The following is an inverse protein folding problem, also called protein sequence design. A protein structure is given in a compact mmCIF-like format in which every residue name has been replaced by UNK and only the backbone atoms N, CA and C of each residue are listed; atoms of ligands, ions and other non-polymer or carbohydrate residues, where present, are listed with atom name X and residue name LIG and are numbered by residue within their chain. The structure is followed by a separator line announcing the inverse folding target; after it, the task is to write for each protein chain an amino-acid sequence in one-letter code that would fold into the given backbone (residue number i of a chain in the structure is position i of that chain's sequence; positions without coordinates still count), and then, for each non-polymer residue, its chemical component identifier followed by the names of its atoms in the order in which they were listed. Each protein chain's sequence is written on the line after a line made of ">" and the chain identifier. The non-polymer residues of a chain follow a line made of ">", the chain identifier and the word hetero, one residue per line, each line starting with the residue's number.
data_IF_227120302938
#
_entry.id   IF_227120302938
#
_cell.length_a   1.000
_cell.length_b   1.000
_cell.length_c   1.000
_cell.angle_alpha   90.00
_cell.angle_beta   90.00
_cell.angle_gamma   90.00
#
_symmetry.space_group_name_H-M   'P 1'
#
loop_
_entity.id
_entity.type
_entity.pdbx_description
1 polymer ?
#
# COMPACT_ATOMS: atom_id res chain seq x y z
N UNK A 1 11.33 -17.33 7.07
CA UNK A 1 9.84 -17.51 6.82
C UNK A 1 9.15 -16.97 5.83
N UNK A 2 7.87 -17.19 5.53
CA UNK A 2 6.55 -16.49 4.14
C UNK A 2 6.01 -15.75 5.27
N UNK A 3 5.84 -14.64 4.07
CA UNK A 3 5.13 -13.64 4.24
C UNK A 3 3.81 -13.59 3.67
N UNK A 4 2.73 -13.17 4.15
CA UNK A 4 1.71 -12.72 3.13
C UNK A 4 1.24 -11.02 3.52
N UNK A 5 0.74 -10.85 2.36
CA UNK A 5 0.27 -9.13 2.01
C UNK A 5 -1.67 -9.62 1.35
N UNK A 6 -2.01 -9.08 2.25
CA UNK A 6 -3.50 -9.23 2.05
C UNK A 6 -4.05 -7.91 1.39
N UNK A 7 -3.68 -7.58 0.31
CA UNK A 7 -3.79 -6.30 -0.57
C UNK A 7 -5.44 -6.28 -0.78
N UNK A 8 -6.28 -5.23 0.03
CA UNK A 8 -7.38 -4.68 -0.49
C UNK A 8 -7.14 -3.07 -0.22
N UNK A 9 -8.53 -2.53 0.22
CA UNK A 9 -8.52 -1.39 0.48
C UNK A 9 -7.81 -1.03 1.57
N UNK A 10 -7.72 -1.97 2.95
CA UNK A 10 -6.70 -2.01 3.81
C UNK A 10 -5.77 -3.04 3.41
N UNK A 11 -4.29 -3.18 3.44
CA UNK A 11 -3.46 -3.92 3.28
C UNK A 11 -3.01 -4.23 4.90
N UNK A 12 -2.63 -6.19 4.91
CA UNK A 12 -2.33 -6.61 5.85
C UNK A 12 -0.92 -7.64 5.52
N UNK A 13 0.30 -6.73 6.45
CA UNK A 13 1.53 -8.04 6.11
C UNK A 13 1.80 -8.27 7.06
N UNK A 14 2.33 -9.18 6.98
CA UNK A 14 2.44 -10.03 8.14
C UNK A 14 3.35 -11.82 7.80
N UNK A 15 3.21 -12.33 9.05
CA UNK A 15 3.75 -13.42 9.27
C UNK A 15 3.12 -14.54 10.09
N UNK A 16 2.93 -15.87 10.29
CA UNK A 16 2.15 -16.78 11.06
C UNK A 16 3.60 -17.22 11.85
N UNK A 17 3.03 -17.62 12.83
CA UNK A 17 4.41 -17.05 14.56
C UNK A 17 3.45 -18.72 15.06
N UNK A 18 4.35 -19.34 15.91
CA UNK A 18 4.32 -20.57 16.84
C UNK A 18 3.86 -19.09 18.81
N UNK A 19 4.65 -18.49 18.41
CA UNK A 19 4.34 -17.69 19.68
C UNK A 19 4.59 -15.89 19.56
N UNK A 20 3.59 -14.97 20.41
CA UNK A 20 3.14 -13.55 20.27
C UNK A 20 4.94 -12.93 20.19
N UNK A 21 5.19 -12.08 19.17
CA UNK A 21 6.27 -10.96 19.12
C UNK A 21 5.98 -9.95 20.11
N UNK A 22 6.78 -9.94 21.43
CA UNK A 22 6.35 -8.55 22.37
C UNK A 22 7.65 -7.69 22.16
N UNK A 23 8.41 -7.52 21.45
CA UNK A 23 9.55 -6.68 21.58
C UNK A 23 9.21 -4.68 20.85
N UNK A 24 10.15 -4.10 21.50
CA UNK A 24 10.11 -2.75 21.29
C UNK A 24 10.17 -2.46 20.14
N UNK A 25 10.95 -3.04 18.89
CA UNK A 25 10.75 -2.58 17.88
C UNK A 25 9.36 -3.40 17.01
N UNK A 26 8.94 -4.14 17.25
CA UNK A 26 7.21 -5.01 17.34
C UNK A 26 7.04 -3.68 17.24
N UNK A 27 6.20 -2.83 18.77
CA UNK A 27 5.80 -2.14 19.30
C UNK A 27 5.92 -1.01 18.00
N UNK A 28 7.19 -0.57 18.30
CA UNK A 28 7.46 0.93 17.59
C UNK A 28 6.58 1.21 16.15
N UNK A 29 6.76 -0.70 15.47
CA UNK A 29 6.51 -0.61 13.85
C UNK A 29 5.28 -1.10 13.97
N UNK A 30 4.23 -0.72 15.02
CA UNK A 30 2.73 -1.00 15.36
C UNK A 30 2.37 -2.45 14.75
N UNK A 31 3.08 -3.33 15.04
CA UNK A 31 2.72 -4.76 14.50
C UNK A 31 2.10 -5.12 15.53
N UNK A 32 1.29 -6.11 15.34
CA UNK A 32 0.10 -6.87 16.19
C UNK A 32 -0.25 -8.11 16.38
N UNK A 33 -0.47 -8.93 17.90
CA UNK A 33 -0.30 -10.23 17.45
C UNK A 33 -1.94 -10.89 17.23
N UNK A 34 -2.17 -11.47 16.59
CA UNK A 34 -3.99 -12.05 16.30
C UNK A 34 -3.96 -13.01 16.23
N UNK A 35 -5.19 -14.00 16.89
CA UNK A 35 -5.38 -15.01 17.17
C UNK A 35 -5.11 -15.69 15.75
N UNK A 36 -4.30 -16.72 14.79
CA UNK A 36 -4.50 -17.45 13.63
C UNK A 36 -5.39 -19.08 13.82
N UNK A 37 -5.12 -19.77 12.64
CA UNK A 37 -5.63 -21.19 12.69
C UNK A 37 -4.33 -22.21 13.84
N UNK A 38 -5.43 -22.78 13.91
CA UNK A 38 -4.57 -23.96 14.40
C UNK A 38 -3.44 -23.55 16.20
N UNK A 39 -4.20 -22.18 16.95
CA UNK A 39 -3.18 -22.27 17.72
C UNK A 39 -1.90 -21.03 17.42
N UNK A 40 -1.82 -21.04 16.37
CA UNK A 40 -0.69 -20.10 15.58
C UNK A 40 -1.16 -18.55 15.35
N UNK A 41 -0.13 -17.58 15.73
CA UNK A 41 -0.26 -16.28 15.94
C UNK A 41 -0.18 -15.44 14.61
N UNK A 42 -1.14 -14.77 14.22
CA UNK A 42 -0.60 -13.53 13.30
C UNK A 42 0.13 -12.89 13.64
N UNK A 43 1.42 -12.48 13.24
CA UNK A 43 1.80 -11.08 13.60
C UNK A 43 1.89 -10.21 12.26
N UNK A 44 1.22 -9.02 12.32
CA UNK A 44 1.10 -8.40 11.36
C UNK A 44 0.89 -6.95 11.87
N UNK A 45 1.35 -6.07 10.45
CA UNK A 45 0.86 -5.07 10.28
C UNK A 45 -0.38 -4.43 9.41
N UNK A 46 -1.52 -3.02 10.09
CA UNK A 46 -1.87 -2.62 8.93
C UNK A 46 -1.56 -1.90 8.18
N UNK A 47 -1.47 -1.83 6.89
CA UNK A 47 -0.87 -0.40 6.06
C UNK A 47 -2.11 0.07 5.29
N UNK A 48 -2.23 1.49 4.79
CA UNK A 48 -3.28 1.85 3.98
C UNK A 48 -3.02 1.04 2.35
N UNK A 49 -4.07 0.40 2.46
CA UNK A 49 -4.20 0.25 0.63
C UNK A 49 -4.31 1.14 -0.60
N UNK A 50 -5.09 -0.12 -1.11
CA UNK A 50 -5.87 0.47 -2.25
C UNK A 50 -7.10 1.95 -1.81
N UNK A 51 -7.80 2.21 -1.11
CA UNK A 51 -8.31 3.80 -0.45
C UNK A 51 -8.02 4.56 -1.27
N UNK A 52 -6.60 4.90 -1.60
CA UNK A 52 -6.04 6.25 -2.36
C UNK A 52 -6.81 6.06 -3.82
N UNK A 53 -6.38 5.19 -4.40
CA UNK A 53 -6.64 4.39 -5.57
C UNK A 53 -8.23 4.31 -5.92
N UNK A 54 -9.16 3.67 -4.94
CA UNK A 54 -10.19 3.46 -5.04
C UNK A 54 -11.21 4.61 -4.68
N UNK A 55 -10.54 5.85 -3.89
CA UNK A 55 -11.25 7.32 -4.18
C UNK A 55 -10.98 8.03 -4.56
N UNK A 56 -10.16 7.63 -5.03
CA UNK A 56 -9.65 8.72 -7.31
C UNK A 56 -10.83 8.28 -8.12
N UNK A 57 -10.85 7.02 -8.07
CA UNK A 57 -11.26 6.19 -8.92
C UNK A 57 -12.81 6.57 -8.95
N UNK A 58 -13.59 6.96 -8.08
CA UNK A 58 -15.03 7.09 -7.56
C UNK A 58 -15.31 8.50 -7.64
N UNK A 59 -14.78 9.37 -6.95
CA UNK A 59 -14.08 10.81 -7.56
C UNK A 59 -14.64 11.10 -9.14
N UNK A 60 -13.51 10.55 -9.75
CA UNK A 60 -13.93 10.84 -11.02
C UNK A 60 -14.73 9.75 -11.88
N UNK A 61 -15.38 9.16 -11.10
CA UNK A 61 -16.78 8.66 -11.75
C UNK A 61 -17.80 9.85 -11.53
N UNK A 62 -17.86 10.71 -10.46
CA UNK A 62 -18.96 11.31 -9.90
C UNK A 62 -18.71 12.47 -10.48
N UNK A 63 -17.74 12.83 -11.05
CA UNK A 63 -17.46 13.70 -12.04
C UNK A 63 -17.39 13.67 -13.73
N UNK A 64 -18.12 12.52 -13.89
CA UNK A 64 -18.27 12.29 -15.33
C UNK A 64 -16.95 11.71 -16.17
N UNK A 65 -15.97 11.70 -15.08
CA UNK A 65 -14.81 11.25 -15.93
C UNK A 65 -14.37 9.59 -15.33
N UNK A 66 -15.46 8.93 -15.49
CA UNK A 66 -15.13 7.31 -15.00
C UNK A 66 -13.78 6.70 -16.09
N UNK A 67 -13.06 6.45 -15.16
CA UNK A 67 -11.80 5.80 -15.63
C UNK A 67 -12.26 3.74 -15.41
N UNK A 68 -11.32 3.30 -16.36
CA UNK A 68 -11.48 1.34 -16.58
C UNK A 68 -10.14 1.12 -15.95
N UNK A 69 -10.48 0.79 -14.92
CA UNK A 69 -8.70 -0.66 -14.30
C UNK A 69 -8.31 -1.26 -15.50
N UNK A 70 -8.79 -1.81 -16.63
CA UNK A 70 -8.48 -2.73 -17.32
C UNK A 70 -7.50 -1.45 -18.26
N UNK A 71 -8.12 0.10 -18.18
CA UNK A 71 -7.11 0.89 -19.30
C UNK A 71 -6.39 1.43 -18.32
N UNK A 72 -6.75 2.09 -17.33
CA UNK A 72 -5.91 2.98 -16.66
C UNK A 72 -4.62 2.05 -15.96
N UNK A 73 -4.73 1.21 -15.79
CA UNK A 73 -3.53 0.41 -15.00
C UNK A 73 -2.49 0.28 -16.02
N UNK A 74 -2.87 -0.04 -17.44
CA UNK A 74 -1.55 -0.45 -18.64
C UNK A 74 -1.09 1.26 -18.86
N UNK A 75 -1.82 2.34 -19.06
CA UNK A 75 -1.52 3.50 -19.17
C UNK A 75 -0.63 3.66 -18.06
N UNK A 76 -0.81 3.69 -16.45
CA UNK A 76 -0.09 3.83 -15.16
C UNK A 76 1.21 3.13 -15.71
N UNK A 77 1.73 2.49 -15.96
CA UNK A 77 2.57 1.35 -16.26
C UNK A 77 3.70 2.17 -17.35
N UNK A 78 3.32 2.82 -18.07
CA UNK A 78 3.74 3.18 -19.17
C UNK A 78 4.16 4.81 -18.57
N UNK A 79 3.98 5.57 -17.47
CA UNK A 79 3.78 7.00 -17.28
C UNK A 79 5.04 6.86 -16.41
N UNK A 80 5.68 7.91 -16.54
CA UNK A 80 7.07 8.55 -16.13
C UNK A 80 6.42 9.87 -15.13
N UNK A 81 6.57 9.23 -13.67
CA UNK A 81 6.73 10.27 -12.58
C UNK A 81 7.55 9.63 -11.19
N UNK A 82 8.41 10.09 -10.92
CA UNK A 82 9.29 10.14 -9.68
C UNK A 82 9.05 10.43 -8.18
N UNK A 83 7.37 10.43 -8.04
CA UNK A 83 6.53 11.25 -6.77
C UNK A 83 6.31 10.11 -5.93
N UNK A 84 6.89 10.11 -4.62
CA UNK A 84 6.27 8.72 -3.63
C UNK A 84 5.77 9.66 -3.09
N UNK A 85 4.42 9.36 -2.49
CA UNK A 85 3.76 10.37 -1.19
C UNK A 85 3.84 9.01 0.16
N UNK A 86 3.83 9.39 1.20
CA UNK A 86 3.32 8.74 2.46
C UNK A 86 2.35 8.16 2.58
N UNK A 87 1.69 7.11 1.90
CA UNK A 87 0.12 6.66 1.42
C UNK A 87 -0.50 6.54 3.25
N UNK A 88 0.24 6.75 4.27
CA UNK A 88 -0.54 6.45 5.77
C UNK A 88 -0.59 8.03 6.23
N UNK A 89 -0.44 8.38 5.38
CA UNK A 89 -0.17 10.00 6.19
C UNK A 89 -1.62 10.25 6.11
N UNK A 90 -2.21 11.29 7.19
CA UNK A 90 -3.49 11.77 7.57
C UNK A 90 -4.19 12.13 6.70
N UNK A 91 -3.28 13.56 5.51
CA UNK A 91 -4.13 14.45 4.91
C UNK A 91 -4.46 12.99 3.91
N UNK A 92 -4.46 11.84 3.98
CA UNK A 92 -5.19 10.72 3.08
C UNK A 92 -6.08 10.18 3.43
N UNK A 93 -6.36 9.99 4.98
CA UNK A 93 -7.94 9.41 5.50
C UNK A 93 -8.89 9.67 5.26
N UNK A 94 -9.44 10.65 5.21
CA UNK A 94 -10.40 10.76 4.76
C UNK A 94 -10.70 12.43 4.18
N UNK A 95 -9.92 12.61 2.74
CA UNK A 95 -9.85 14.26 2.62
C UNK A 95 -11.52 14.67 1.51
N UNK A 96 -11.58 15.66 1.48
CA UNK A 96 -13.14 15.95 0.98
C UNK A 96 -12.94 15.91 -0.44
N UNK A 97 -11.84 16.18 -1.20
CA UNK A 97 -10.99 15.73 -2.73
C UNK A 97 -10.40 14.82 -2.66
N UNK A 98 -9.73 13.94 -2.82
CA UNK A 98 -8.53 12.95 -2.74
C UNK A 98 -7.39 13.18 -3.66
N UNK A 99 -7.45 13.85 -5.20
CA UNK A 99 -6.51 14.21 -6.19
C UNK A 99 -6.16 15.77 -5.73
N UNK A 100 -7.02 16.65 -5.26
CA UNK A 100 -6.69 17.75 -4.80
C UNK A 100 -5.65 17.64 -3.17
N UNK A 101 -6.18 16.67 -2.19
CA UNK A 101 -5.01 16.75 -1.20
C UNK A 101 -3.69 16.00 -1.43
N UNK A 102 -3.65 15.20 -3.10
CA UNK A 102 -2.30 14.60 -3.29
C UNK A 102 -1.60 15.55 -4.13
N UNK A 103 -2.58 16.87 -4.75
CA UNK A 103 -2.25 17.98 -5.58
C UNK A 103 -1.22 18.57 -4.62
N UNK A 104 -2.16 19.01 -3.47
CA UNK A 104 -1.70 19.60 -2.21
C UNK A 104 -0.43 19.08 -1.60
N UNK A 105 -0.08 18.10 -1.14
CA UNK A 105 0.35 17.64 -0.66
C UNK A 105 2.29 17.66 -0.85
N UNK A 106 2.15 16.80 -2.71
CA UNK A 106 3.06 17.30 -4.01
C UNK A 106 3.83 18.97 -3.70
N UNK A 107 2.56 19.67 -3.60
CA UNK A 107 3.26 21.38 -3.93
C UNK A 107 3.76 21.85 -2.48
N UNK A 108 3.21 20.95 -1.41
CA UNK A 108 3.70 21.47 -0.12
C UNK A 108 5.42 21.00 0.29
N UNK A 109 5.92 19.94 -0.46
CA UNK A 109 7.08 18.78 -0.40
C UNK A 109 7.99 19.48 -1.49
N UNK A 110 7.47 20.36 -2.54
CA UNK A 110 8.06 20.59 -3.49
C UNK A 110 8.78 19.53 -4.71
N UNK A 111 7.41 18.33 -4.43
CA UNK A 111 7.32 16.78 -5.68
C UNK A 111 7.36 17.24 -6.47
N UNK A 112 7.41 16.28 -7.53
CA UNK A 112 6.50 16.76 -8.96
C UNK A 112 5.15 16.30 -9.23
N UNK A 113 4.19 17.09 -9.59
CA UNK A 113 2.62 16.82 -9.13
C UNK A 113 2.45 16.55 -10.50
N UNK A 114 1.28 14.92 -10.06
CA UNK A 114 0.94 14.22 -11.67
C UNK A 114 -0.10 14.92 -12.62
N UNK A 115 0.47 15.20 -13.65
CA UNK A 115 -0.12 16.04 -14.72
C UNK A 115 -1.66 15.72 -15.34
N UNK A 116 -1.41 13.75 -15.12
CA UNK A 116 -2.31 13.20 -15.70
C UNK A 116 -2.89 11.98 -15.07
N UNK A 117 -4.39 11.64 -15.59
CA UNK A 117 -4.21 10.30 -14.18
C UNK A 117 -3.75 9.05 -14.69
N UNK A 118 -3.25 8.92 -15.30
CA UNK A 118 -2.37 7.82 -15.34
C UNK A 118 -1.10 7.93 -14.38
N UNK A 119 -0.66 9.51 -14.66
CA UNK A 119 0.69 10.03 -13.78
C UNK A 119 -0.21 9.79 -12.03
N UNK A 120 -1.28 10.06 -11.93
CA UNK A 120 -1.69 10.48 -10.38
C UNK A 120 -2.27 8.39 -9.91
N UNK A 121 -2.50 7.81 -10.91
CA UNK A 121 -2.26 6.18 -10.69
C UNK A 121 -1.14 5.52 -10.26
N UNK A 122 -0.22 5.70 -11.08
CA UNK A 122 1.39 5.44 -10.99
C UNK A 122 1.98 5.86 -9.68
N UNK A 123 1.93 7.25 -9.47
CA UNK A 123 2.30 7.63 -8.30
C UNK A 123 1.77 7.01 -7.10
N UNK A 124 0.30 6.71 -6.96
CA UNK A 124 -0.19 6.01 -5.71
C UNK A 124 0.37 4.38 -5.89
N UNK A 125 0.18 3.67 -6.95
CA UNK A 125 0.96 2.55 -6.68
C UNK A 125 2.19 2.13 -6.81
N UNK A 126 2.91 2.96 -7.13
CA UNK A 126 4.56 3.00 -6.27
C UNK A 126 4.84 3.21 -5.10
N UNK A 127 4.22 4.53 -4.71
CA UNK A 127 4.16 4.62 -3.37
C UNK A 127 3.37 3.57 -2.86
N UNK A 128 2.53 2.84 -2.61
CA UNK A 128 1.89 1.89 -1.93
C UNK A 128 3.33 0.67 -2.18
N UNK A 129 3.39 0.20 -3.14
CA UNK A 129 4.92 -0.61 -3.23
C UNK A 129 5.90 -0.28 -2.20
N UNK A 130 6.13 1.14 -2.19
CA UNK A 130 7.38 1.68 -1.61
C UNK A 130 6.93 1.24 -0.45
N UNK A 131 5.71 1.71 0.61
CA UNK A 131 5.34 1.53 1.85
C UNK A 131 5.26 0.19 1.95
N UNK A 132 4.98 -0.91 1.17
CA UNK A 132 5.33 -2.56 1.59
C UNK A 132 6.77 -2.51 1.68
N UNK A 133 7.18 -2.17 0.68
CA UNK A 133 8.82 -2.38 1.36
C UNK A 133 8.99 -1.87 2.39
N UNK A 134 8.89 -0.67 3.30
CA UNK A 134 9.30 -0.59 4.50
C UNK A 134 8.70 -1.53 5.62
N UNK A 135 7.83 -1.81 5.43
CA UNK A 135 6.82 -2.90 5.79
C UNK A 135 7.61 -4.20 6.01
N UNK A 136 7.89 -4.71 5.06
CA UNK A 136 8.89 -5.97 4.71
C UNK A 136 10.02 -5.74 5.44
N UNK A 137 10.78 -4.42 5.81
CA UNK A 137 12.31 -3.84 6.56
C UNK A 137 11.71 -4.12 7.54
N UNK A 138 11.06 -3.74 8.44
CA UNK A 138 10.25 -3.56 9.47
C UNK A 138 9.96 -4.59 10.12
N UNK A 139 9.53 -5.92 9.18
CA UNK A 139 8.67 -6.90 9.65
C UNK A 139 10.72 -8.12 10.07
N UNK A 140 11.58 -7.75 8.79
CA UNK A 140 12.80 -8.54 9.16
C UNK A 140 13.23 -8.36 10.42
N UNK A 141 13.44 -6.59 10.83
CA UNK A 141 14.01 -6.85 12.02
C UNK A 141 13.68 -7.35 13.50
N UNK A 142 11.81 -7.57 13.28
CA UNK A 142 11.06 -8.35 14.19
C UNK A 142 11.59 -10.08 14.16
N UNK A 143 12.14 -10.15 13.12
CA UNK A 143 12.05 -11.73 13.09
C UNK A 143 13.40 -12.27 13.51
N UNK A 144 13.99 -13.52 13.74
CA UNK A 144 15.27 -14.59 13.97
C UNK A 144 15.78 -14.42 12.33
N UNK A 145 15.12 -14.43 11.43
CA UNK A 145 15.37 -14.70 10.16
C UNK A 145 14.61 -13.78 9.06
N UNK A 146 15.28 -13.23 7.86
CA UNK A 146 14.52 -12.56 7.08
C UNK A 146 13.56 -13.32 6.57
N UNK A 147 12.46 -12.78 5.82
CA UNK A 147 11.36 -13.52 4.99
C UNK A 147 11.99 -13.83 3.79
N UNK A 148 11.74 -14.84 2.93
CA UNK A 148 12.53 -15.31 1.85
C UNK A 148 10.98 -15.39 0.49
N UNK A 149 10.40 -15.69 1.07
CA UNK A 149 8.72 -15.22 -0.14
C UNK A 149 7.39 -14.35 0.59
N UNK A 150 6.78 -13.29 -0.25
CA UNK A 150 5.68 -12.93 0.17
C UNK A 150 4.72 -13.35 -0.73
N UNK A 151 3.60 -13.54 -0.55
CA UNK A 151 2.48 -14.39 -1.23
C UNK A 151 1.62 -13.14 -0.85
N UNK A 152 0.69 -12.75 -2.03
CA UNK A 152 0.01 -11.44 -1.91
C UNK A 152 -1.39 -11.75 -2.41
N UNK A 153 -2.26 -11.89 -1.95
CA UNK A 153 -3.72 -11.80 -1.53
C UNK A 153 -4.43 -10.90 -1.34
N UNK A 154 -6.24 -11.36 -2.04
CA UNK A 154 -7.13 -10.37 -1.73
C UNK A 154 -7.22 -9.76 -3.18
N UNK A 155 -7.84 -8.34 -3.33
CA UNK A 155 -8.42 -8.18 -4.58
C UNK A 155 -6.86 -7.22 -5.10
N UNK A 156 -6.57 -6.66 -4.58
CA UNK A 156 -5.27 -6.00 -4.89
C UNK A 156 -4.02 -6.83 -5.89
N UNK A 157 -4.46 -8.33 -5.40
CA UNK A 157 -3.60 -9.17 -6.13
C UNK A 157 -3.73 -9.41 -7.49
N UNK A 158 -4.52 -9.14 -8.09
CA UNK A 158 -5.25 -8.61 -9.84
C UNK A 158 -4.58 -7.48 -10.20
N UNK A 159 -4.19 -6.57 -9.96
CA UNK A 159 -3.27 -5.48 -10.13
C UNK A 159 -1.73 -5.76 -10.43
N UNK A 160 -1.74 -5.91 -11.68
CA UNK A 160 -0.03 -6.60 -12.23
C UNK A 160 0.39 -5.48 -12.27
N UNK A 161 0.29 -3.75 -12.51
CA UNK A 161 1.29 -2.80 -11.85
C UNK A 161 1.87 -2.70 -10.79
N UNK A 162 0.73 -3.03 -9.59
CA UNK A 162 1.21 -3.17 -7.96
C UNK A 162 2.12 -3.80 -7.78
N UNK A 163 1.99 -5.36 -8.27
CA UNK A 163 2.26 -6.71 -7.96
C UNK A 163 3.65 -6.73 -8.47
N UNK A 164 4.21 -5.79 -9.59
CA UNK A 164 5.44 -5.78 -10.20
C UNK A 164 6.23 -4.54 -9.60
N UNK A 165 5.43 -3.63 -9.10
CA UNK A 165 6.30 -2.47 -8.11
C UNK A 165 6.33 -3.35 -7.07
N UNK A 166 5.87 -3.71 -6.37
CA UNK A 166 6.11 -4.29 -5.24
C UNK A 166 7.22 -5.76 -5.17
N UNK A 167 7.62 -6.57 -6.52
CA UNK A 167 8.40 -7.55 -6.64
C UNK A 167 9.90 -7.08 -6.55
#
# INVERSE_FOLDING_TARGET
>A
PIAFLSSGTWSLLGVEVNEPILTEEARKAEFTNEGGVDGKIRFLQNITGLWILQRLMSEWKACGEEQDYDIIIPQAAEAEIDTIIPVDDTIFMNPENMENALIHYCRNHALQIPQTKAETVRCVLQSLAFRYRLAVEQLNRCLPAPIRQLNIIGGGSQNKLLNQLTA
#
